data_IF_138131270891
#
_entry.id   IF_138131270891
#
_cell.length_a   1.000
_cell.length_b   1.000
_cell.length_c   1.000
_cell.angle_alpha   90.00
_cell.angle_beta   90.00
_cell.angle_gamma   90.00
#
_symmetry.space_group_name_H-M   'P 1'
#
loop_
_entity.id
_entity.type
_entity.pdbx_description
1 polymer ?
#
# COMPACT_ATOMS: atom_id res chain seq x y z
N UNK A 1 1.71 4.51 15.37
CA UNK A 1 0.61 4.28 14.70
C UNK A 1 1.07 3.23 13.14
N UNK A 2 1.90 3.16 12.84
CA UNK A 2 2.10 2.28 11.57
C UNK A 2 2.36 0.70 11.96
N UNK A 3 2.27 0.32 12.84
CA UNK A 3 2.61 -1.30 13.03
C UNK A 3 1.12 -1.56 12.40
N UNK A 4 1.20 -2.74 11.42
CA UNK A 4 -0.08 -3.05 10.85
C UNK A 4 0.39 -4.97 10.48
N UNK A 5 1.32 -5.66 11.67
CA UNK A 5 1.72 -6.64 11.65
C UNK A 5 0.65 -7.56 12.52
N UNK A 6 0.07 -6.69 12.91
CA UNK A 6 -1.36 -7.76 13.61
C UNK A 6 -2.37 -6.86 12.89
N UNK A 7 -3.53 -7.86 12.60
CA UNK A 7 -4.18 -6.88 11.70
C UNK A 7 -4.89 -5.89 12.96
N UNK A 8 -5.30 -4.86 12.03
CA UNK A 8 -6.07 -3.61 12.65
C UNK A 8 -6.99 -2.93 11.88
N UNK A 9 -8.19 -2.09 12.24
CA UNK A 9 -8.86 -1.13 11.26
C UNK A 9 -8.15 -0.29 11.01
N UNK A 10 -8.28 0.13 9.45
CA UNK A 10 -7.28 1.49 9.08
C UNK A 10 -7.55 2.47 9.81
N UNK A 11 -8.49 2.77 10.20
CA UNK A 11 -8.43 4.02 10.72
C UNK A 11 -8.35 3.99 12.57
N UNK A 12 -8.00 3.56 13.17
CA UNK A 12 -7.76 2.76 14.67
C UNK A 12 -6.47 4.04 15.01
N UNK A 13 -5.87 3.90 14.62
CA UNK A 13 -4.05 4.73 14.42
C UNK A 13 -4.19 6.20 13.80
N UNK A 14 -5.22 6.42 12.84
CA UNK A 14 -5.07 7.68 11.46
C UNK A 14 -4.85 8.56 12.02
N UNK A 15 -5.24 8.79 13.26
CA UNK A 15 -5.58 10.54 13.65
C UNK A 15 -4.62 10.56 15.17
N UNK A 16 -3.35 9.57 15.31
CA UNK A 16 -2.83 9.73 16.22
C UNK A 16 -1.72 10.87 16.21
N UNK A 17 -1.44 11.47 17.22
CA UNK A 17 -0.60 12.69 17.38
C UNK A 17 0.75 12.65 17.18
N UNK A 18 1.16 12.05 15.80
CA UNK A 18 2.53 11.30 15.08
C UNK A 18 2.62 12.03 14.14
N UNK A 19 4.00 13.04 13.95
CA UNK A 19 4.79 13.95 13.09
C UNK A 19 4.45 13.33 11.72
N UNK A 20 4.72 12.15 11.59
CA UNK A 20 4.70 11.37 10.04
C UNK A 20 2.49 11.37 9.38
N UNK A 21 2.04 11.18 10.30
CA UNK A 21 0.49 11.10 10.04
C UNK A 21 0.15 12.26 9.63
N UNK A 22 0.94 13.25 10.70
CA UNK A 22 0.63 14.93 9.91
C UNK A 22 0.68 15.22 8.91
N UNK A 23 1.97 14.58 8.54
CA UNK A 23 2.67 14.95 7.23
C UNK A 23 2.15 14.83 5.98
N UNK A 24 1.50 13.19 5.91
CA UNK A 24 0.51 12.63 5.34
C UNK A 24 -1.05 13.14 5.21
N UNK A 25 -1.24 13.60 6.00
CA UNK A 25 -2.41 13.82 6.71
C UNK A 25 -3.80 12.56 6.63
N UNK A 26 -2.75 11.58 7.26
CA UNK A 26 -3.15 9.94 7.02
C UNK A 26 -1.82 9.14 6.63
N UNK A 27 -2.22 7.65 6.30
CA UNK A 27 -1.66 7.37 6.20
C UNK A 27 -1.44 7.51 4.47
N UNK A 28 0.05 8.03 3.81
CA UNK A 28 0.61 8.32 2.84
C UNK A 28 2.32 7.74 2.26
N UNK A 29 2.50 6.41 2.63
CA UNK A 29 3.43 6.00 2.99
C UNK A 29 4.34 4.43 2.45
N UNK A 30 5.50 4.33 2.24
CA UNK A 30 5.75 3.18 1.66
C UNK A 30 6.05 2.02 2.93
N UNK A 31 5.24 1.24 2.79
CA UNK A 31 5.89 0.03 3.87
C UNK A 31 7.10 -0.84 3.30
N UNK A 32 7.80 -0.79 4.47
CA UNK A 32 9.11 -2.09 3.66
C UNK A 32 8.27 -3.82 3.92
N UNK A 33 8.53 -4.05 2.54
CA UNK A 33 7.93 -5.23 3.44
C UNK A 33 9.04 -6.37 3.75
N UNK A 34 8.99 -7.49 4.78
CA UNK A 34 9.70 -8.46 5.04
C UNK A 34 9.87 -9.85 4.23
N UNK A 35 10.80 -9.65 3.28
CA UNK A 35 11.39 -10.74 2.63
C UNK A 35 12.72 -11.26 3.05
N UNK A 36 12.59 -12.64 2.73
CA UNK A 36 13.95 -13.44 2.58
C UNK A 36 14.95 -12.86 1.76
N UNK A 37 14.46 -12.90 0.32
CA UNK A 37 15.52 -12.64 -0.81
C UNK A 37 14.62 -11.22 -1.41
N UNK A 38 15.33 -10.09 -1.49
CA UNK A 38 14.75 -9.58 -2.43
C UNK A 38 14.92 -10.29 -4.23
N UNK A 39 13.59 -9.79 -4.64
CA UNK A 39 12.29 -10.19 -5.59
C UNK A 39 11.75 -11.69 -5.31
N UNK A 40 11.77 -12.15 -4.50
CA UNK A 40 11.56 -13.14 -4.00
C UNK A 40 9.61 -12.80 -3.81
N UNK A 41 8.83 -13.46 -4.23
CA UNK A 41 7.22 -13.55 -4.90
C UNK A 41 6.99 -13.76 -2.75
N UNK A 42 6.24 -12.62 -1.95
CA UNK A 42 5.94 -12.44 -1.00
C UNK A 42 4.73 -12.23 -0.89
N UNK A 43 3.59 -12.27 0.42
CA UNK A 43 2.71 -11.89 0.85
C UNK A 43 2.98 -10.34 1.44
N UNK A 44 2.74 -9.30 0.86
CA UNK A 44 2.67 -8.06 1.48
C UNK A 44 1.71 -7.31 2.18
N UNK A 45 0.53 -7.36 2.01
CA UNK A 45 -0.91 -6.98 2.34
C UNK A 45 -1.82 -7.92 2.57
N UNK A 46 -2.46 -7.94 3.70
CA UNK A 46 -3.80 -8.32 3.60
C UNK A 46 -4.89 -7.70 4.19
N UNK A 47 -6.25 -7.57 3.43
CA UNK A 47 -7.32 -6.76 3.84
C UNK A 47 -7.88 -7.35 3.98
N UNK A 48 -9.13 -7.19 5.12
CA UNK A 48 -10.68 -7.64 5.51
C UNK A 48 -11.55 -6.83 5.30
N UNK A 49 -12.65 -6.73 4.61
CA UNK A 49 -13.60 -5.78 4.64
C UNK A 49 -14.80 -6.33 5.73
N UNK A 50 -15.09 -6.75 7.12
CA UNK A 50 -15.97 -7.32 8.04
C UNK A 50 -17.20 -7.08 7.60
N UNK A 51 -17.54 -6.22 6.93
CA UNK A 51 -19.25 -6.56 6.90
C UNK A 51 -19.09 -7.18 5.34
N UNK A 52 -18.77 -7.54 4.60
CA UNK A 52 -19.01 -8.46 3.51
C UNK A 52 -18.17 -9.58 3.91
N UNK A 53 -17.42 -9.62 4.10
CA UNK A 53 -16.42 -10.96 4.29
C UNK A 53 -15.51 -10.69 3.25
N UNK A 54 -14.88 -9.74 2.83
CA UNK A 54 -14.59 -10.11 1.55
C UNK A 54 -13.03 -9.56 2.06
N UNK A 55 -12.04 -10.69 1.14
CA UNK A 55 -10.57 -10.29 2.10
C UNK A 55 -9.69 -10.21 0.43
N UNK A 56 -9.08 -9.26 0.55
CA UNK A 56 -7.49 -9.25 -0.78
C UNK A 56 -6.54 -8.99 0.36
N UNK A 57 -6.01 -10.36 -0.77
CA UNK A 57 -4.42 -10.23 -0.40
C UNK A 57 -3.57 -10.04 -1.65
N UNK A 58 -2.46 -9.39 -1.12
CA UNK A 58 -1.48 -8.57 -2.73
C UNK A 58 -0.18 -9.28 -2.13
N UNK A 59 0.27 -9.65 -2.91
CA UNK A 59 1.82 -10.28 -3.39
C UNK A 59 2.33 -10.06 -4.08
N UNK A 60 3.62 -9.43 -3.97
CA UNK A 60 5.03 -8.92 -5.23
C UNK A 60 5.76 -9.08 -5.22
N UNK A 61 6.37 -9.42 -5.62
CA UNK A 61 8.06 -9.17 -6.27
C UNK A 61 8.77 -8.08 -5.81
N UNK A 62 7.89 -7.10 -5.94
CA UNK A 62 8.88 -5.39 -5.28
C UNK A 62 9.19 -5.68 -4.15
N UNK A 63 10.14 -4.38 -3.24
CA UNK A 63 10.36 -4.66 -2.00
C UNK A 63 9.54 -3.76 -1.13
N UNK A 64 8.63 -2.97 -1.43
CA UNK A 64 7.69 -2.44 -1.17
C UNK A 64 5.84 -2.16 -1.47
N UNK A 65 5.56 -1.51 -0.55
CA UNK A 65 3.72 -1.08 -1.05
C UNK A 65 3.54 0.18 -0.34
N UNK A 66 3.43 1.19 -1.43
CA UNK A 66 3.00 2.72 -1.02
C UNK A 66 1.42 2.23 -0.19
N UNK A 67 1.00 2.33 1.39
CA UNK A 67 -0.65 2.73 1.33
C UNK A 67 -0.99 4.09 1.39
N UNK A 68 -1.69 4.73 0.42
CA UNK A 68 -2.50 5.59 0.75
C UNK A 68 -3.63 5.42 0.85
N UNK A 69 -4.03 6.46 2.19
CA UNK A 69 -5.61 6.25 3.04
C UNK A 69 -6.71 6.97 2.46
N UNK A 70 -6.14 7.88 0.97
CA UNK A 70 -7.06 8.70 0.53
C UNK A 70 -7.67 10.00 1.33
N UNK A 71 -6.70 10.41 1.58
CA UNK A 71 -6.41 11.19 2.27
C UNK A 71 -6.89 12.90 1.57
N UNK A 72 -6.87 12.58 -0.06
CA UNK A 72 -7.37 14.18 -0.34
C UNK A 72 -8.76 13.90 -1.25
N UNK A 73 -9.57 12.58 -1.01
CA UNK A 73 -11.06 12.97 -1.69
C UNK A 73 -11.80 13.83 -0.94
N UNK A 74 -13.16 14.33 -1.64
CA UNK A 74 -13.51 15.40 -0.83
C UNK A 74 -14.92 15.06 -1.45
N UNK A 75 -15.72 14.23 -1.77
CA UNK A 75 -16.68 14.40 -2.32
C UNK A 75 -17.03 14.95 -3.92
N UNK A 76 -16.56 15.82 -4.15
CA UNK A 76 -16.51 16.49 -5.45
C UNK A 76 -16.16 15.39 -6.70
N UNK A 77 -15.32 14.32 -6.39
CA UNK A 77 -14.72 13.05 -7.51
C UNK A 77 -15.97 12.05 -7.59
N UNK A 78 -16.31 11.38 -8.59
CA UNK A 78 -17.32 10.19 -8.55
C UNK A 78 -16.27 9.19 -8.70
N UNK A 79 -16.95 8.04 -8.46
CA UNK A 79 -16.34 6.64 -8.71
C UNK A 79 -16.77 5.89 -10.21
N UNK A 80 -16.47 5.21 -10.70
CA UNK A 80 -17.14 4.46 -11.62
C UNK A 80 -18.97 4.30 -11.79
N UNK A 81 -18.96 3.67 -10.48
CA UNK A 81 -20.56 3.72 -10.75
C UNK A 81 -21.23 5.04 -10.19
N UNK A 82 -20.63 6.29 -10.47
CA UNK A 82 -21.27 7.46 -9.89
C UNK A 82 -21.65 8.29 -8.74
N UNK A 83 -21.26 7.25 -7.62
CA UNK A 83 -20.72 7.34 -6.32
C UNK A 83 -20.00 8.43 -5.53
N UNK A 84 -20.40 9.84 -4.70
CA UNK A 84 -18.91 10.14 -4.36
C UNK A 84 -18.02 9.53 -3.71
N UNK A 85 -16.38 9.75 -3.92
CA UNK A 85 -15.64 8.98 -3.24
C UNK A 85 -15.56 10.21 -1.90
N UNK A 86 -15.53 9.81 -0.51
CA UNK A 86 -15.64 10.58 0.14
C UNK A 86 -14.35 10.40 0.90
N UNK A 87 -14.14 11.29 1.97
CA UNK A 87 -13.22 11.58 2.86
C UNK A 87 -12.22 10.14 2.85
N UNK A 88 -11.37 9.76 2.65
CA UNK A 88 -10.65 8.10 3.26
C UNK A 88 -11.72 7.51 2.95
N UNK A 89 -12.51 7.53 2.11
CA UNK A 89 -13.58 6.39 1.81
C UNK A 89 -13.03 5.23 0.80
N UNK A 90 -11.49 5.62 0.45
CA UNK A 90 -11.28 4.67 -0.42
C UNK A 90 -9.41 4.83 -0.39
N UNK A 91 -8.74 3.73 -0.62
CA UNK A 91 -7.18 3.63 -0.21
C UNK A 91 -6.33 2.91 -1.70
N UNK A 92 -5.56 2.82 -1.29
CA UNK A 92 -4.40 2.27 -2.66
C UNK A 92 -3.61 1.54 -1.62
N UNK A 93 -2.83 0.26 -2.39
CA UNK A 93 -2.16 -0.36 -2.10
C UNK A 93 -1.34 -0.29 -3.21
N UNK A 94 0.32 0.21 -3.89
CA UNK A 94 0.77 0.10 -4.71
C UNK A 94 1.98 -0.19 -4.39
N UNK A 95 2.29 -1.96 -4.98
CA UNK A 95 3.66 -2.12 -4.60
C UNK A 95 5.10 -1.83 -5.71
N UNK A 96 6.07 -1.07 -4.80
CA UNK A 96 7.09 -0.30 -5.57
C UNK A 96 7.94 -0.63 -5.00
N UNK A 97 9.15 0.13 -5.78
CA UNK A 97 10.52 0.20 -4.77
C UNK A 97 10.45 1.23 -4.35
N UNK A 98 11.23 1.46 -3.37
CA UNK A 98 10.77 2.87 -2.30
C UNK A 98 11.18 4.21 -3.27
N UNK A 99 10.31 4.83 -2.98
CA UNK A 99 10.18 6.33 -3.54
C UNK A 99 11.42 7.00 -2.60
N UNK A 100 12.03 7.72 -3.68
CA UNK A 100 13.18 8.48 -4.16
C UNK A 100 14.54 7.25 -4.30
N UNK A 101 14.25 5.91 -3.84
CA UNK A 101 15.48 4.95 -4.14
C UNK A 101 16.83 5.58 -5.23
N UNK A 102 16.69 6.06 -6.44
CA UNK A 102 18.03 6.64 -6.90
C UNK A 102 18.64 7.96 -6.42
N UNK A 103 17.99 8.26 -5.64
CA UNK A 103 18.62 9.54 -4.80
C UNK A 103 19.27 8.71 -3.84
N UNK A 104 18.92 7.67 -2.66
CA UNK A 104 19.01 7.26 -1.57
C UNK A 104 20.17 5.66 -2.18
N UNK A 105 20.93 6.24 -1.38
CA UNK A 105 22.39 4.50 -1.66
C UNK A 105 21.91 3.50 -0.77
N UNK A 106 21.34 3.61 0.37
CA UNK A 106 20.80 2.74 1.05
C UNK A 106 19.72 1.75 0.40
N UNK A 107 18.57 2.19 -0.14
CA UNK A 107 17.61 1.93 -1.04
C UNK A 107 17.91 0.89 -1.97
N UNK A 108 17.07 -0.25 -2.21
CA UNK A 108 16.70 -1.23 -3.43
C UNK A 108 17.72 0.03 -4.88
N UNK A 109 18.33 -0.70 -5.57
CA UNK A 109 18.68 0.14 -6.97
C UNK A 109 17.13 -0.46 -7.83
N UNK A 110 16.77 0.93 -8.39
CA UNK A 110 15.61 0.25 -9.06
C UNK A 110 16.55 1.22 -10.82
N UNK A 111 17.68 1.93 -10.96
CA UNK A 111 18.16 1.48 -11.97
C UNK A 111 18.11 0.47 -13.23
N UNK A 112 17.42 0.37 -14.68
CA UNK A 112 17.67 -0.28 -14.88
C UNK A 112 18.37 0.12 -15.88
N UNK A 113 19.53 -0.95 -16.13
CA UNK A 113 20.87 -0.58 -17.12
C UNK A 113 20.02 -0.99 -18.97
N UNK A 114 21.27 -0.54 -19.99
CA UNK A 114 20.24 -0.29 -21.26
C UNK A 114 20.67 -1.93 -21.32
N UNK A 115 19.76 -2.53 -22.22
CA UNK A 115 19.70 -4.34 -22.63
C UNK A 115 19.49 -5.12 -21.55
N UNK A 116 19.47 -4.67 -20.37
CA UNK A 116 18.67 -5.66 -18.97
C UNK A 116 17.16 -5.42 -19.21
N UNK A 117 16.53 -6.70 -18.72
CA UNK A 117 15.27 -6.78 -18.53
C UNK A 117 14.52 -6.89 -17.24
N UNK A 118 13.70 -6.34 -17.16
CA UNK A 118 12.85 -5.59 -16.12
C UNK A 118 11.87 -6.32 -15.97
N UNK A 119 11.70 -7.32 -14.80
CA UNK A 119 10.73 -8.03 -14.51
C UNK A 119 10.41 -8.25 -13.09
N UNK A 120 8.91 -7.99 -13.02
CA UNK A 120 8.03 -7.61 -11.57
C UNK A 120 6.68 -8.08 -11.37
N UNK A 121 5.95 -9.20 -10.69
CA UNK A 121 4.79 -9.48 -10.68
C UNK A 121 3.80 -8.66 -9.63
N UNK A 122 2.84 -8.49 -9.57
CA UNK A 122 2.08 -8.20 -8.55
C UNK A 122 0.65 -8.92 -8.73
N UNK A 123 -0.10 -9.69 -7.70
CA UNK A 123 -1.35 -10.65 -7.41
C UNK A 123 -1.87 -10.21 -6.41
N UNK A 124 -2.84 -9.39 -7.03
CA UNK A 124 -4.18 -9.22 -6.21
C UNK A 124 -5.13 -10.04 -5.72
N UNK A 125 -5.34 -11.23 -5.19
CA UNK A 125 -6.14 -12.10 -4.98
C UNK A 125 -7.19 -12.08 -4.10
N UNK A 126 -8.30 -11.93 -4.61
CA UNK A 126 -9.66 -12.06 -3.90
C UNK A 126 -10.13 -13.03 -3.36
N UNK A 127 -10.82 -13.28 -1.87
CA UNK A 127 -11.19 -14.65 -1.43
C UNK A 127 -12.69 -13.31 -0.61
N UNK A 128 -13.51 -14.28 -0.33
CA UNK A 128 -14.31 -14.21 0.96
C UNK A 128 -14.40 -15.22 1.96
N UNK A 129 -14.24 -14.91 3.56
CA UNK A 129 -14.46 -15.78 4.39
C UNK A 129 -16.18 -15.57 4.98
N UNK A 130 -16.07 -16.82 5.29
CA UNK A 130 -17.98 -17.25 6.27
C UNK A 130 -18.00 -16.69 7.51
#
# INVERSE_FOLDING_TARGET
>A
AFDFRQPKAIGCDINKDEEQLKNGSGYDHCYVINKKEFGDLALAVSVKAPSTGCCLNVWTTLPGVQFYSGNYLRSDVLSCDGKPLEYRGAFCLEPEFFPDSPNQSGFPNCILPAGEEFDQTIIYQFSTEE
#
